data_IF_305661625383
#
_entry.id   IF_305661625383
#
_cell.length_a   1.000
_cell.length_b   1.000
_cell.length_c   1.000
_cell.angle_alpha   90.00
_cell.angle_beta   90.00
_cell.angle_gamma   90.00
#
_symmetry.space_group_name_H-M   'P 1'
#
loop_
_entity.id
_entity.type
_entity.pdbx_description
1 polymer ?
#
# COMPACT_ATOMS: atom_id res chain seq x y z
N UNK A 1 7.56 -10.80 -14.77
CA UNK A 1 7.91 -9.32 -15.35
C UNK A 1 7.60 -8.61 -16.23
N UNK A 2 6.71 -9.47 -17.56
CA UNK A 2 5.85 -8.53 -18.39
C UNK A 2 4.61 -8.75 -17.56
N UNK A 3 3.99 -8.97 -16.74
CA UNK A 3 2.86 -8.91 -16.23
C UNK A 3 2.69 -7.15 -15.32
N UNK A 4 4.03 -7.35 -14.37
CA UNK A 4 4.53 -6.18 -13.32
C UNK A 4 4.65 -5.24 -14.67
N UNK A 5 5.53 -5.23 -16.38
CA UNK A 5 5.35 -3.77 -16.65
C UNK A 5 3.99 -3.58 -16.76
N UNK A 6 3.26 -4.15 -17.64
CA UNK A 6 1.83 -4.02 -18.51
C UNK A 6 1.24 -3.28 -17.30
N UNK A 7 1.07 -3.58 -15.87
CA UNK A 7 0.44 -3.49 -14.45
C UNK A 7 0.69 -2.03 -14.24
N UNK A 8 2.15 -1.83 -14.04
CA UNK A 8 3.36 -0.75 -13.89
C UNK A 8 2.91 0.14 -14.88
N UNK A 9 2.68 0.33 -16.25
CA UNK A 9 2.54 0.77 -17.09
C UNK A 9 0.89 1.32 -17.18
N UNK A 10 -0.27 0.38 -17.52
CA UNK A 10 -1.08 0.43 -17.05
C UNK A 10 -1.41 2.12 -16.02
N UNK A 11 -0.96 1.63 -14.54
CA UNK A 11 -0.99 2.72 -14.02
C UNK A 11 -0.33 3.97 -13.68
N UNK A 12 0.87 4.19 -14.61
CA UNK A 12 1.96 5.25 -14.70
C UNK A 12 0.67 6.09 -15.45
N UNK A 13 -0.39 5.75 -15.88
CA UNK A 13 -1.48 6.77 -17.18
C UNK A 13 -2.63 7.05 -15.85
N UNK A 14 -2.43 6.23 -15.05
CA UNK A 14 -3.69 6.52 -13.96
C UNK A 14 -2.90 8.13 -12.86
N UNK A 15 -3.55 9.34 -13.35
CA UNK A 15 -2.74 10.43 -12.12
C UNK A 15 -3.55 10.63 -11.15
N UNK A 16 -4.91 10.08 -10.73
CA UNK A 16 -5.32 10.79 -9.14
C UNK A 16 -5.97 9.61 -8.99
N UNK A 17 -6.39 9.36 -7.51
CA UNK A 17 -7.28 8.52 -7.12
C UNK A 17 -8.66 9.13 -6.54
N UNK A 18 -9.91 8.62 -6.25
CA UNK A 18 -10.70 9.27 -5.53
C UNK A 18 -10.53 9.63 -4.07
N UNK A 19 -11.18 10.84 -3.60
CA UNK A 19 -10.99 10.66 -2.33
C UNK A 19 -11.97 10.31 -1.21
N UNK A 20 -11.69 8.91 -1.43
CA UNK A 20 -12.52 7.55 -0.53
C UNK A 20 -12.54 7.63 0.90
N UNK A 21 -13.73 6.96 1.29
CA UNK A 21 -14.20 7.15 2.88
C UNK A 21 -13.31 5.51 3.56
N UNK A 22 -12.08 5.84 4.35
CA UNK A 22 -11.55 4.95 5.21
C UNK A 22 -12.11 4.54 6.70
N UNK A 23 -12.74 3.32 6.75
CA UNK A 23 -12.67 2.89 8.22
C UNK A 23 -11.36 2.68 9.27
N UNK A 24 -11.79 3.37 10.57
CA UNK A 24 -10.42 2.73 11.28
C UNK A 24 -10.76 2.03 12.24
N UNK A 25 -9.35 1.63 12.33
CA UNK A 25 -9.50 0.26 13.53
C UNK A 25 -10.73 0.49 14.69
N UNK A 26 -11.00 1.51 15.08
CA UNK A 26 -11.98 2.20 15.79
C UNK A 26 -13.79 1.93 15.38
N UNK A 27 -13.57 1.56 13.96
CA UNK A 27 -14.76 1.77 13.45
C UNK A 27 -15.40 3.42 12.52
N UNK A 28 -14.40 4.24 13.21
CA UNK A 28 -14.43 5.44 12.75
C UNK A 28 -14.23 6.22 11.67
N UNK A 29 -14.88 7.12 10.48
CA UNK A 29 -14.93 6.95 8.93
C UNK A 29 -14.13 8.34 8.82
N UNK A 30 -13.10 8.53 7.50
CA UNK A 30 -12.40 9.62 7.54
C UNK A 30 -11.76 9.60 5.94
N UNK A 31 -11.91 10.25 5.55
CA UNK A 31 -11.25 10.44 4.64
C UNK A 31 -9.74 10.39 3.97
N UNK A 32 -9.78 9.63 2.70
CA UNK A 32 -8.40 9.56 2.78
C UNK A 32 -7.55 10.98 2.40
N UNK A 33 -7.91 12.04 2.08
CA UNK A 33 -7.47 13.18 1.90
C UNK A 33 -6.61 13.64 3.49
N UNK A 34 -7.60 13.39 4.12
CA UNK A 34 -6.97 14.10 5.88
C UNK A 34 -6.18 12.89 6.21
N UNK A 35 -5.35 12.08 5.67
CA UNK A 35 -4.15 11.72 6.12
C UNK A 35 -3.13 12.16 5.21
N UNK A 36 -3.51 13.15 4.41
CA UNK A 36 -2.39 13.85 3.41
C UNK A 36 -1.93 15.13 4.09
N UNK A 37 -0.42 15.26 3.78
CA UNK A 37 0.19 16.41 3.92
C UNK A 37 1.18 17.61 2.85
N UNK A 38 1.68 17.69 3.20
CA UNK A 38 2.62 18.35 2.11
C UNK A 38 3.83 17.52 1.86
N UNK A 39 3.81 16.19 2.38
CA UNK A 39 4.82 15.67 1.92
C UNK A 39 4.39 14.18 1.48
N UNK A 40 4.63 13.79 0.56
CA UNK A 40 3.99 12.50 0.01
C UNK A 40 4.47 11.03 0.83
N UNK A 41 3.68 10.41 0.83
CA UNK A 41 3.23 9.00 1.65
C UNK A 41 3.39 7.67 0.51
N UNK A 42 3.79 6.79 1.29
CA UNK A 42 3.66 5.67 1.05
C UNK A 42 2.73 5.14 0.96
N UNK A 43 1.43 4.35 0.47
CA UNK A 43 0.31 3.55 0.20
C UNK A 43 0.88 2.30 0.31
N UNK A 44 0.58 1.03 1.33
CA UNK A 44 0.77 0.12 0.90
C UNK A 44 -1.21 -0.73 1.56
N UNK A 45 -0.99 -1.29 0.07
CA UNK A 45 -2.39 -1.94 -0.02
C UNK A 45 -2.32 -3.52 0.12
N UNK A 46 -3.33 -3.93 1.46
CA UNK A 46 -2.85 -5.18 1.80
C UNK A 46 -4.55 -6.19 1.35
N UNK A 47 -4.37 -6.90 0.39
CA UNK A 47 -5.69 -8.20 0.55
C UNK A 47 -5.63 -8.91 1.01
N UNK A 48 -6.72 -9.40 1.77
CA UNK A 48 -6.80 -10.50 2.72
C UNK A 48 -6.66 -11.96 1.13
N UNK A 49 -7.02 -11.49 0.42
CA UNK A 49 -6.89 -13.05 -0.60
C UNK A 49 -5.46 -12.91 -0.83
N UNK A 50 -4.39 -12.40 -0.76
CA UNK A 50 -3.42 -11.94 -0.85
C UNK A 50 -2.53 -12.75 -0.15
N UNK A 51 -1.04 -13.31 0.08
CA UNK A 51 -0.47 -14.40 0.73
C UNK A 51 0.30 -12.87 1.33
N UNK A 52 -0.09 -13.24 2.87
CA UNK A 52 0.61 -12.05 3.88
C UNK A 52 2.05 -12.56 4.05
N UNK A 53 2.21 -14.00 4.34
CA UNK A 53 3.75 -14.70 4.50
C UNK A 53 4.41 -14.07 3.13
N UNK A 54 4.06 -14.24 1.95
CA UNK A 54 4.88 -14.35 0.86
C UNK A 54 5.65 -12.38 0.63
N UNK A 55 4.44 -11.54 1.21
CA UNK A 55 5.13 -10.64 1.42
C UNK A 55 5.36 -10.00 2.96
N UNK A 56 6.03 -10.56 3.96
CA UNK A 56 6.88 -10.42 5.05
C UNK A 56 8.11 -9.69 4.59
N UNK A 57 8.91 -10.56 3.71
CA UNK A 57 10.04 -9.89 3.67
C UNK A 57 10.32 -8.47 3.28
N UNK A 58 9.08 -8.41 2.14
CA UNK A 58 8.90 -6.49 1.76
C UNK A 58 8.63 -5.66 2.73
N UNK A 59 7.60 -6.34 3.65
CA UNK A 59 7.70 -5.43 4.76
C UNK A 59 8.71 -4.82 5.44
N UNK A 60 9.24 -6.19 6.13
CA UNK A 60 10.27 -6.14 6.92
C UNK A 60 11.47 -5.22 6.34
N UNK A 61 11.57 -5.33 5.19
CA UNK A 61 12.97 -4.18 4.21
C UNK A 61 12.11 -2.93 4.32
N UNK A 62 10.70 -2.91 3.98
CA UNK A 62 10.20 -1.37 3.68
C UNK A 62 10.69 -0.83 5.25
N UNK A 63 10.42 -1.46 6.64
CA UNK A 63 10.50 -0.60 7.75
C UNK A 63 11.70 -0.26 8.18
N UNK A 64 12.80 -0.80 7.28
CA UNK A 64 14.51 0.02 7.35
C UNK A 64 14.20 0.67 6.68
N UNK A 65 13.40 1.02 5.50
CA UNK A 65 13.75 2.60 4.85
C UNK A 65 13.33 3.50 5.12
N UNK A 66 12.14 3.43 5.87
CA UNK A 66 11.06 4.46 6.40
C UNK A 66 10.34 3.84 7.73
N UNK A 67 9.86 5.34 8.20
CA UNK A 67 9.17 5.37 9.44
C UNK A 67 7.31 5.31 9.37
N UNK A 68 7.05 4.74 10.43
CA UNK A 68 5.34 4.76 10.27
C UNK A 68 4.80 6.28 9.65
N UNK A 69 5.35 6.92 10.02
CA UNK A 69 4.57 8.40 9.61
C UNK A 69 4.72 8.78 8.11
N UNK A 70 5.44 7.78 7.67
CA UNK A 70 5.66 7.75 6.17
C UNK A 70 4.98 7.06 4.72
N UNK A 71 4.35 5.84 6.44
CA UNK A 71 3.51 4.87 5.68
C UNK A 71 2.06 4.91 5.60
N UNK A 72 1.11 4.79 4.63
CA UNK A 72 -0.25 4.93 5.04
C UNK A 72 -0.82 3.72 4.59
N UNK A 73 -1.27 2.69 5.56
CA UNK A 73 -1.37 1.10 5.58
C UNK A 73 -2.91 1.21 5.36
N UNK A 74 -3.49 0.50 3.83
CA UNK A 74 -5.15 0.20 3.56
C UNK A 74 -5.04 -1.11 3.57
N UNK A 75 -6.10 -2.16 3.94
CA UNK A 75 -6.58 -3.50 3.59
C UNK A 75 -8.14 -3.32 3.35
N UNK A 76 -8.25 -4.60 3.08
CA UNK A 76 -9.72 -4.93 2.40
C UNK A 76 -10.36 -6.04 3.53
N UNK A 77 -9.01 -6.48 4.75
CA UNK A 77 -9.83 -6.88 5.98
C UNK A 77 -11.07 -7.25 7.13
N UNK A 78 -12.29 -7.50 6.45
CA UNK A 78 -13.36 -7.52 7.41
C UNK A 78 -13.23 -7.19 8.42
N UNK A 79 -13.00 -8.05 9.18
CA UNK A 79 -13.01 -8.45 10.60
C UNK A 79 -11.86 -7.92 11.45
N UNK A 80 -12.06 -7.30 12.73
CA UNK A 80 -10.98 -6.75 13.68
C UNK A 80 -9.65 -7.97 14.09
N UNK A 81 -9.97 -9.30 13.97
CA UNK A 81 -9.21 -10.27 14.71
C UNK A 81 -8.58 -10.75 13.57
N UNK A 82 -9.01 -10.78 12.03
CA UNK A 82 -8.33 -10.85 10.82
C UNK A 82 -6.91 -10.28 10.67
N UNK A 83 -7.64 -8.52 10.87
CA UNK A 83 -6.79 -7.55 10.84
C UNK A 83 -5.41 -7.47 11.75
N UNK A 84 -6.09 -8.01 13.13
CA UNK A 84 -5.13 -7.92 14.11
C UNK A 84 -3.55 -8.96 13.83
N UNK A 85 -4.39 -10.45 13.30
CA UNK A 85 -3.49 -11.19 13.06
C UNK A 85 -2.42 -10.72 11.52
N UNK A 86 -3.07 -10.17 10.93
CA UNK A 86 -1.74 -9.80 10.11
C UNK A 86 -1.17 -8.59 10.24
N UNK A 87 -1.21 -7.54 11.25
CA UNK A 87 -0.71 -6.92 11.91
C UNK A 87 0.69 -7.52 12.42
N UNK A 88 0.16 -8.56 13.41
CA UNK A 88 1.50 -9.08 14.11
C UNK A 88 2.36 -9.91 12.98
N UNK A 89 1.52 -10.52 12.19
CA UNK A 89 2.72 -11.42 10.98
C UNK A 89 3.91 -10.43 10.12
N UNK A 90 3.18 -9.61 10.02
CA UNK A 90 4.04 -8.45 8.75
C UNK A 90 4.69 -7.39 9.96
N UNK A 91 4.34 -7.23 10.59
CA UNK A 91 5.00 -6.52 11.98
C UNK A 91 4.47 -4.79 12.17
N UNK A 92 3.18 -4.48 11.84
CA UNK A 92 2.75 -3.29 11.81
C UNK A 92 2.77 -2.80 12.93
N UNK A 93 2.86 -2.16 13.56
CA UNK A 93 2.31 -1.26 14.61
C UNK A 93 1.49 -0.10 14.55
N UNK A 94 1.43 0.70 12.98
CA UNK A 94 0.87 1.69 12.89
C UNK A 94 -1.00 0.97 12.75
N UNK A 95 -1.58 2.01 12.84
CA UNK A 95 -3.16 1.96 12.46
C UNK A 95 -3.50 1.47 10.64
N UNK A 96 -4.00 0.47 10.76
CA UNK A 96 -4.24 0.15 9.28
C UNK A 96 -5.91 0.53 9.08
N UNK A 97 -6.07 1.08 7.88
CA UNK A 97 -7.56 2.13 7.47
C UNK A 97 -7.86 0.77 6.93
N UNK A 98 -9.15 0.65 6.53
CA UNK A 98 -10.13 -0.53 5.63
C UNK A 98 -10.78 0.09 5.16
N UNK A 99 -10.66 -0.19 3.91
CA UNK A 99 -11.97 -0.12 2.77
C UNK A 99 -11.88 -1.31 2.17
N UNK A 100 -13.28 -1.64 1.70
CA UNK A 100 -13.48 -2.90 0.41
C UNK A 100 -12.92 -2.80 -1.09
N UNK A 101 -12.79 -1.71 -1.35
CA UNK A 101 -12.28 -0.95 -2.47
C UNK A 101 -11.29 -0.15 -2.83
N UNK A 102 -10.34 0.28 -3.27
CA UNK A 102 -9.59 1.40 -3.76
C UNK A 102 -9.70 1.92 -5.03
N UNK A 103 -11.02 1.67 -5.84
CA UNK A 103 -11.33 1.98 -7.33
C UNK A 103 -10.28 1.80 -7.95
N UNK A 104 -8.98 1.09 -7.64
CA UNK A 104 -7.94 1.38 -8.75
C UNK A 104 -8.35 -0.49 -9.51
N UNK A 105 -8.52 -0.29 -10.95
CA UNK A 105 -8.14 -1.24 -11.52
C UNK A 105 -7.53 -2.78 -10.97
N UNK A 106 -6.70 -2.47 -10.41
CA UNK A 106 -5.72 -3.68 -9.88
C UNK A 106 -6.13 -4.53 -8.57
N UNK A 107 -7.11 -3.04 -8.06
CA UNK A 107 -7.50 -3.54 -6.49
C UNK A 107 -8.37 -4.95 -6.85
N UNK A 108 -9.13 -4.74 -8.53
CA UNK A 108 -9.72 -5.84 -8.49
C UNK A 108 -9.51 -7.21 -8.38
N UNK A 109 -7.74 -7.92 -8.50
CA UNK A 109 -6.60 -8.67 -8.51
C UNK A 109 -6.67 -9.24 -6.78
N UNK A 110 -6.97 -8.11 -6.40
CA UNK A 110 -7.07 -8.97 -4.87
C UNK A 110 -5.26 -9.22 -4.45
N UNK A 111 -4.22 -8.21 -4.84
CA UNK A 111 -2.70 -8.50 -4.40
C UNK A 111 -2.69 -7.51 -3.69
N UNK A 112 -1.16 -7.77 -3.31
CA UNK A 112 -0.77 -6.48 -2.52
C UNK A 112 0.02 -5.84 -3.53
N UNK A 113 0.15 -4.12 -3.55
CA UNK A 113 0.92 -3.54 -3.97
C UNK A 113 0.93 -2.32 -3.33
N UNK A 114 2.02 -1.65 -3.67
CA UNK A 114 2.23 -0.27 -3.01
C UNK A 114 2.39 1.02 -4.07
N UNK A 115 2.02 2.29 -3.34
CA UNK A 115 2.54 3.52 -4.72
C UNK A 115 2.61 4.66 -3.54
N UNK A 116 2.93 5.79 -4.17
CA UNK A 116 3.58 7.08 -3.75
C UNK A 116 1.92 7.82 -3.97
N UNK A 117 1.57 8.60 -2.79
CA UNK A 117 0.24 9.55 -3.03
C UNK A 117 0.87 10.80 -2.15
N UNK A 118 0.60 11.93 -3.19
CA UNK A 118 0.45 13.50 -2.56
C UNK A 118 -0.60 13.99 -2.27
N UNK A 119 -0.42 15.50 -1.36
CA UNK A 119 -1.59 15.86 -1.37
C UNK A 119 -2.89 16.36 -1.75
N UNK A 120 -2.63 16.11 -3.40
CA UNK A 120 -3.66 16.33 -4.25
C UNK A 120 -4.53 14.71 -4.99
N UNK A 121 -3.85 13.84 -4.32
CA UNK A 121 -4.76 12.64 -4.54
C UNK A 121 -4.27 12.14 -5.93
N UNK A 122 -2.61 12.98 -5.89
CA UNK A 122 -2.09 11.95 -7.15
C UNK A 122 -1.36 11.02 -6.92
N UNK A 123 -1.33 9.90 -7.60
CA UNK A 123 -0.26 8.47 -7.04
C UNK A 123 0.47 8.48 -8.50
N UNK A 124 1.47 7.76 -8.06
CA UNK A 124 3.29 7.03 -9.15
C UNK A 124 3.84 6.18 -7.88
N UNK A 125 4.37 5.96 -9.48
CA UNK A 125 5.44 4.89 -8.72
C UNK A 125 4.56 3.53 -8.32
N UNK A 126 3.47 2.64 -8.96
CA UNK A 126 2.53 1.96 -8.49
C UNK A 126 4.02 0.67 -8.85
N UNK A 127 4.33 -0.70 -7.56
CA UNK A 127 5.01 -1.90 -7.61
C UNK A 127 4.50 -3.20 -6.71
N UNK A 128 3.80 -3.97 -7.74
CA UNK A 128 3.75 -5.15 -6.99
C UNK A 128 4.86 -6.10 -6.31
N UNK A 129 5.12 -6.28 -5.18
CA UNK A 129 6.35 -7.09 -4.90
C UNK A 129 6.17 -8.68 -4.93
N UNK A 130 6.94 -9.41 -5.41
CA UNK A 130 6.67 -10.86 -6.00
C UNK A 130 8.68 -11.21 -5.02
N UNK A 131 7.81 -12.10 -4.32
CA UNK A 131 8.41 -12.77 -3.16
C UNK A 131 10.12 -13.33 -3.87
N UNK A 132 10.03 -13.72 -5.47
CA UNK A 132 10.99 -14.00 -5.98
C UNK A 132 11.74 -13.17 -6.60
N UNK A 133 11.63 -11.72 -6.66
CA UNK A 133 12.38 -11.07 -7.11
C UNK A 133 12.79 -9.92 -6.22
N UNK A 134 13.90 -10.42 -4.77
CA UNK A 134 14.53 -9.70 -4.25
C UNK A 134 14.81 -8.30 -4.87
N UNK A 135 15.97 -8.09 -5.52
CA UNK A 135 16.84 -7.55 -6.25
C UNK A 135 15.78 -6.25 -6.83
N UNK A 136 14.39 -6.32 -7.08
CA UNK A 136 14.13 -5.41 -7.65
C UNK A 136 12.92 -4.80 -6.34
N UNK A 137 12.48 -5.50 -5.31
CA UNK A 137 12.13 -4.79 -4.62
C UNK A 137 12.91 -3.74 -3.77
N UNK A 138 13.89 -4.12 -3.55
CA UNK A 138 15.62 -3.08 -3.20
C UNK A 138 15.34 -1.94 -3.88
N UNK A 139 15.60 -2.28 -5.80
CA UNK A 139 15.64 -0.99 -6.48
C UNK A 139 14.60 0.01 -6.67
N UNK A 140 12.86 -0.63 -5.92
CA UNK A 140 12.31 0.22 -5.44
C UNK A 140 12.11 1.13 -4.84
N UNK A 141 12.89 0.47 -3.46
CA UNK A 141 12.58 0.86 -2.22
C UNK A 141 13.56 2.25 -2.70
N UNK A 142 14.98 2.00 -3.07
CA UNK A 142 15.92 3.14 -3.39
C UNK A 142 14.74 4.12 -3.90
N UNK A 143 14.37 3.26 -4.77
CA UNK A 143 13.69 4.94 -5.80
C UNK A 143 12.85 5.85 -5.20
N UNK A 144 12.29 4.77 -4.05
CA UNK A 144 11.00 5.98 -3.07
C UNK A 144 12.06 6.78 -2.06
N UNK A 145 12.73 6.31 -1.89
CA UNK A 145 13.51 6.64 -1.17
C UNK A 145 14.21 8.30 -1.63
N UNK A 146 14.17 8.49 -2.76
CA UNK A 146 15.18 9.39 -3.83
C UNK A 146 13.54 10.05 -4.11
N UNK A 147 12.75 9.91 -4.52
CA UNK A 147 10.95 10.54 -4.44
C UNK A 147 10.53 10.87 -3.19
N UNK A 148 10.84 10.86 -2.25
CA UNK A 148 10.33 11.32 -1.07
C UNK A 148 10.81 12.00 -0.27
#
# INVERSE_FOLDING_TARGET
>A
MEEMQKTYLQYENMKKIDDIDLKTETDSILKLSSLLDDKKKIVVRISNAACVSCIQDFCAVLFQYFSGSEIIYISDYGSAKELFFMKQILGIENQVYRVEALKLPIDKEKKFYVFIIDKDLSIEKFFLPHYEQKGLMIYYLDLLKKTL
#
